data_IF_250440657266
#
_entry.id   IF_250440657266
#
_cell.length_a   1.000
_cell.length_b   1.000
_cell.length_c   1.000
_cell.angle_alpha   90.00
_cell.angle_beta   90.00
_cell.angle_gamma   90.00
#
_symmetry.space_group_name_H-M   'P 1'
#
loop_
_entity.id
_entity.type
_entity.pdbx_description
1 polymer ?
#
# COMPACT_ATOMS: atom_id res chain seq x y z
N UNK A 1 10.15 20.70 54.44
CA UNK A 1 9.57 20.83 52.93
C UNK A 1 10.37 20.52 52.14
N UNK A 2 10.56 18.83 51.58
CA UNK A 2 11.00 18.38 50.26
C UNK A 2 10.11 18.64 49.03
N UNK A 3 10.51 19.70 48.20
CA UNK A 3 9.50 19.54 46.51
C UNK A 3 10.38 18.37 45.72
N UNK A 4 8.77 17.77 45.22
CA UNK A 4 8.77 16.49 44.82
C UNK A 4 8.46 17.11 43.48
N UNK A 5 9.48 17.09 42.76
CA UNK A 5 9.44 17.60 41.18
C UNK A 5 8.71 16.03 39.99
N UNK A 6 7.58 16.52 39.74
CA UNK A 6 7.16 15.79 39.10
C UNK A 6 7.25 16.03 37.71
N UNK A 7 8.51 14.75 37.42
CA UNK A 7 8.69 14.56 35.52
C UNK A 7 7.51 13.88 34.53
N UNK A 8 6.74 14.92 34.41
CA UNK A 8 5.93 14.39 33.52
C UNK A 8 6.42 13.70 31.87
N UNK A 9 6.97 12.20 32.19
CA UNK A 9 7.60 11.58 30.81
C UNK A 9 6.36 12.08 29.78
N UNK A 10 6.70 12.67 28.86
CA UNK A 10 5.78 12.63 27.47
C UNK A 10 6.16 10.91 26.69
N UNK A 11 5.63 10.04 27.12
CA UNK A 11 5.23 9.07 25.98
C UNK A 11 5.28 9.55 24.57
N UNK A 12 5.88 9.97 24.00
CA UNK A 12 5.95 9.64 22.36
C UNK A 12 5.49 9.07 21.89
N UNK A 13 4.62 8.68 20.92
CA UNK A 13 4.16 7.85 20.01
C UNK A 13 4.74 7.83 19.24
N UNK A 14 5.89 7.04 18.76
CA UNK A 14 6.95 7.02 17.59
C UNK A 14 5.79 6.19 16.75
N UNK A 15 5.56 7.16 15.62
CA UNK A 15 4.69 7.05 14.39
C UNK A 15 5.94 5.84 13.58
N UNK A 16 5.36 4.98 13.22
CA UNK A 16 6.42 3.67 12.03
C UNK A 16 6.60 4.74 11.44
N UNK A 17 7.75 5.14 11.41
CA UNK A 17 8.10 5.87 10.16
C UNK A 17 8.88 5.43 8.59
N UNK A 18 9.15 4.88 7.80
CA UNK A 18 9.08 4.34 6.23
C UNK A 18 11.25 4.27 6.75
N UNK A 19 11.53 3.86 5.69
CA UNK A 19 13.05 3.59 5.69
C UNK A 19 13.38 3.02 3.99
N UNK A 20 14.42 3.33 3.56
CA UNK A 20 14.87 3.78 2.26
C UNK A 20 15.26 2.10 2.03
N UNK A 21 14.62 1.81 0.80
CA UNK A 21 14.51 0.72 0.39
C UNK A 21 15.10 0.69 -0.93
N UNK A 22 15.63 -0.24 -1.87
CA UNK A 22 16.19 0.11 -2.96
C UNK A 22 15.82 -1.54 -4.01
N UNK A 23 14.48 -1.57 -4.56
CA UNK A 23 13.86 -3.03 -5.02
C UNK A 23 14.69 -3.48 -5.78
N UNK A 24 15.59 -4.67 -5.92
CA UNK A 24 16.52 -5.56 -6.45
C UNK A 24 16.11 -5.83 -8.19
N UNK A 25 15.19 -6.01 -8.48
CA UNK A 25 14.71 -6.42 -9.63
C UNK A 25 14.49 -5.09 -10.57
N UNK A 26 13.68 -4.01 -9.97
CA UNK A 26 13.48 -2.83 -11.00
C UNK A 26 13.91 -2.05 -10.91
N UNK A 27 15.39 -1.57 -9.64
CA UNK A 27 16.15 -0.47 -9.29
C UNK A 27 15.44 0.37 -8.93
N UNK A 28 14.06 0.58 -8.75
CA UNK A 28 13.19 1.97 -7.63
C UNK A 28 13.88 1.76 -6.59
N UNK A 29 14.35 3.22 -5.86
CA UNK A 29 14.84 3.59 -4.80
C UNK A 29 13.40 4.16 -4.08
N UNK A 30 12.68 3.42 -2.91
CA UNK A 30 11.23 3.58 -2.20
C UNK A 30 11.56 4.21 -0.82
N UNK A 31 10.84 4.87 -0.04
CA UNK A 31 10.69 4.92 1.24
C UNK A 31 9.14 3.17 1.34
N UNK A 32 9.80 2.62 2.84
CA UNK A 32 9.35 1.44 2.53
C UNK A 32 8.96 1.19 4.60
N UNK A 33 7.75 0.77 4.86
CA UNK A 33 7.50 0.48 6.11
C UNK A 33 6.90 -1.07 5.48
N UNK A 34 7.05 -1.90 6.86
CA UNK A 34 6.96 -3.36 7.13
C UNK A 34 6.04 -3.45 8.40
N UNK A 35 4.89 -3.77 8.48
CA UNK A 35 4.14 -4.53 9.77
C UNK A 35 5.11 -6.09 10.01
N UNK A 36 5.11 -5.29 11.56
CA UNK A 36 6.17 -6.75 11.95
C UNK A 36 5.26 -7.59 12.62
N UNK A 37 3.69 -7.95 12.18
CA UNK A 37 3.45 -8.85 12.72
C UNK A 37 2.73 -9.63 11.70
N UNK A 38 2.22 -9.59 10.60
CA UNK A 38 1.13 -9.66 9.40
C UNK A 38 2.96 -9.89 8.04
N UNK A 39 3.76 -8.87 8.64
CA UNK A 39 4.92 -9.02 7.39
C UNK A 39 4.70 -8.31 6.03
N UNK A 40 3.32 -7.31 6.08
CA UNK A 40 3.21 -6.92 5.09
C UNK A 40 4.31 -5.40 4.31
N UNK A 41 4.96 -5.51 3.38
CA UNK A 41 5.85 -4.30 3.30
C UNK A 41 4.67 -3.52 2.39
N UNK A 42 4.71 -2.23 2.34
CA UNK A 42 4.31 -1.24 1.52
C UNK A 42 5.42 -0.05 1.34
N UNK A 43 5.62 -0.28 -0.01
CA UNK A 43 7.10 0.61 -0.88
C UNK A 43 6.07 1.96 -1.16
N UNK A 44 6.86 2.86 -0.96
CA UNK A 44 6.49 4.14 -1.82
C UNK A 44 7.18 5.20 -2.58
N UNK A 45 7.47 5.57 -3.84
CA UNK A 45 8.17 6.47 -4.57
C UNK A 45 7.47 7.26 -5.01
N UNK A 46 8.17 9.12 -4.73
CA UNK A 46 7.22 10.09 -5.31
C UNK A 46 8.09 10.69 -6.61
N UNK A 47 7.30 11.37 -7.27
CA UNK A 47 8.07 12.39 -8.25
C UNK A 47 8.54 13.43 -7.32
N UNK A 48 10.03 14.50 -7.73
CA UNK A 48 10.62 15.40 -7.02
C UNK A 48 9.37 16.62 -7.27
N UNK A 49 8.92 17.24 -8.10
CA UNK A 49 7.89 17.80 -8.52
C UNK A 49 6.48 17.21 -8.34
N UNK A 50 6.04 18.06 -6.81
CA UNK A 50 4.56 17.51 -6.95
C UNK A 50 3.31 17.11 -7.98
N UNK A 51 2.96 16.01 -8.14
CA UNK A 51 1.54 15.62 -8.77
C UNK A 51 0.92 14.52 -8.03
N UNK A 52 -0.34 14.22 -8.96
CA UNK A 52 -1.20 12.95 -8.00
C UNK A 52 -0.43 11.88 -8.50
N UNK A 53 1.13 11.21 -8.78
CA UNK A 53 1.34 10.19 -9.09
C UNK A 53 2.03 9.78 -8.27
N UNK A 54 2.52 8.30 -8.30
CA UNK A 54 3.27 7.91 -7.21
C UNK A 54 3.33 6.62 -8.05
N UNK A 55 4.80 6.07 -7.88
CA UNK A 55 4.81 4.34 -7.56
C UNK A 55 4.81 3.88 -6.11
N UNK A 56 4.09 2.82 -6.02
CA UNK A 56 3.79 1.72 -5.07
C UNK A 56 4.13 0.36 -5.65
N UNK A 57 4.95 -0.46 -3.93
CA UNK A 57 4.84 -1.50 -4.02
C UNK A 57 4.30 -2.56 -2.97
N UNK A 58 3.26 -3.33 -3.19
CA UNK A 58 2.66 -4.40 -2.13
C UNK A 58 3.51 -5.29 -2.17
N UNK A 59 4.18 -5.82 -0.38
CA UNK A 59 4.64 -7.13 -0.92
C UNK A 59 3.77 -7.77 0.43
N UNK A 60 3.28 -9.35 0.24
CA UNK A 60 2.40 -9.61 1.16
C UNK A 60 2.51 -11.06 1.66
N UNK A 61 2.58 -11.66 2.27
CA UNK A 61 2.99 -13.03 2.65
C UNK A 61 1.60 -13.53 2.71
N UNK A 62 1.07 -13.80 1.19
CA UNK A 62 0.09 -14.51 0.83
C UNK A 62 0.28 -15.79 0.13
N UNK A 63 0.25 -16.90 1.32
CA UNK A 63 0.92 -18.30 0.63
C UNK A 63 0.14 -18.93 -0.37
N UNK A 64 1.15 -19.30 -1.28
CA UNK A 64 -0.21 -19.67 -2.51
C UNK A 64 -0.89 -18.67 -3.05
N UNK A 65 -0.82 -17.68 -2.96
CA UNK A 65 -1.49 -16.50 -3.25
C UNK A 65 -2.89 -16.50 -2.73
N UNK A 66 -3.40 -16.88 -1.96
CA UNK A 66 -4.62 -17.04 -0.90
C UNK A 66 -4.39 -15.60 -0.40
N UNK A 67 -5.58 -15.00 -0.19
CA UNK A 67 -6.49 -14.15 0.52
C UNK A 67 -6.05 -12.53 -0.25
N UNK A 68 -5.68 -11.47 0.33
CA UNK A 68 -5.68 -9.62 -0.83
C UNK A 68 -5.19 -9.26 0.39
N UNK A 69 -4.52 -8.30 -0.06
CA UNK A 69 -3.45 -7.15 0.54
C UNK A 69 -3.97 -6.11 -0.01
N UNK A 70 -3.88 -4.76 0.69
CA UNK A 70 -4.44 -3.48 -0.03
C UNK A 70 -3.56 -2.24 0.90
N UNK A 71 -4.01 -1.11 -0.16
CA UNK A 71 -3.44 -0.22 1.04
C UNK A 71 -4.58 0.99 0.55
N UNK A 72 -4.93 2.22 1.57
CA UNK A 72 -5.49 3.47 1.82
C UNK A 72 -4.55 4.47 0.95
N UNK A 73 -4.30 5.62 0.35
CA UNK A 73 -4.08 6.49 0.14
C UNK A 73 -4.29 7.71 0.75
N UNK A 74 -5.10 7.52 2.07
CA UNK A 74 -5.32 8.32 3.06
C UNK A 74 -4.73 7.48 4.66
N UNK A 75 -5.62 8.09 5.52
CA UNK A 75 -5.02 8.13 6.87
C UNK A 75 -5.73 6.52 7.28
N UNK A 76 -6.98 6.78 6.82
CA UNK A 76 -8.11 5.95 7.31
C UNK A 76 -8.71 4.92 6.49
N UNK A 77 -9.67 4.16 6.43
CA UNK A 77 -10.43 3.15 5.25
C UNK A 77 -11.82 4.09 4.62
N UNK A 78 -12.35 4.71 5.31
CA UNK A 78 -13.71 5.38 5.07
C UNK A 78 -13.04 6.71 4.37
N UNK A 79 -13.90 7.41 3.65
CA UNK A 79 -13.36 8.29 2.09
C UNK A 79 -11.92 8.41 1.05
N UNK A 80 -11.11 7.23 1.71
CA UNK A 80 -9.73 7.06 0.88
C UNK A 80 -10.20 5.74 -0.39
N UNK A 81 -9.36 6.62 -1.30
CA UNK A 81 -9.36 5.67 -2.52
C UNK A 81 -8.19 4.71 -1.49
N UNK A 82 -8.75 3.26 -2.00
CA UNK A 82 -8.03 1.88 -1.17
C UNK A 82 -7.82 1.04 -2.77
N UNK A 83 -6.85 0.73 -2.64
CA UNK A 83 -6.25 -0.59 -3.84
C UNK A 83 -5.91 -1.65 -3.28
N UNK A 84 -6.66 -2.40 -3.66
CA UNK A 84 -6.41 -3.93 -2.97
C UNK A 84 -6.05 -4.68 -4.55
N UNK A 85 -5.26 -6.09 -4.06
CA UNK A 85 -4.42 -6.74 -5.15
C UNK A 85 -4.44 -8.26 -4.43
N UNK A 86 -5.13 -9.07 -5.33
CA UNK A 86 -4.48 -10.73 -4.52
C UNK A 86 -4.07 -11.10 -6.37
N UNK A 87 -3.84 -12.68 -5.85
CA UNK A 87 -3.64 -13.69 -7.24
C UNK A 87 -4.71 -14.47 -7.85
N UNK A 88 -4.57 -14.63 -9.06
CA UNK A 88 -5.89 -15.43 -9.81
C UNK A 88 -4.69 -15.63 -10.82
N UNK A 89 -4.80 -17.41 -11.03
CA UNK A 89 -4.04 -18.20 -12.27
C UNK A 89 -2.93 -17.42 -12.58
N UNK A 90 -1.93 -17.35 -11.13
CA UNK A 90 -0.34 -16.71 -10.69
C UNK A 90 -0.41 -15.52 -11.35
N UNK A 91 -1.37 -14.69 -11.43
CA UNK A 91 -1.68 -13.42 -12.17
C UNK A 91 -2.09 -12.26 -11.09
N UNK A 92 -1.27 -11.09 -10.87
CA UNK A 92 -2.03 -9.96 -9.97
C UNK A 92 -3.67 -9.31 -10.35
N UNK A 93 -4.16 -9.73 -9.72
CA UNK A 93 -5.25 -9.11 -9.89
C UNK A 93 -5.79 -7.91 -8.65
N UNK A 94 -7.03 -6.46 -9.63
CA UNK A 94 -6.22 -5.22 -8.83
C UNK A 94 -7.53 -4.54 -8.50
N UNK A 95 -7.51 -4.06 -7.90
CA UNK A 95 -9.40 -3.29 -8.17
C UNK A 95 -8.98 -1.75 -7.04
N UNK A 96 -9.81 -0.36 -7.72
CA UNK A 96 -9.77 0.73 -6.53
C UNK A 96 -11.08 0.63 -6.14
N UNK A 97 -10.84 1.20 -5.02
CA UNK A 97 -12.13 1.11 -3.98
C UNK A 97 -12.28 2.23 -3.30
N UNK A 98 -13.58 2.28 -2.58
CA UNK A 98 -13.62 3.76 -1.98
C UNK A 98 -15.37 3.43 -1.04
N UNK A 99 -15.14 3.76 0.17
CA UNK A 99 -16.26 3.54 0.75
C UNK A 99 -16.68 4.67 1.96
N UNK A 100 -18.00 5.10 2.42
CA UNK A 100 -18.22 6.16 3.49
C UNK A 100 -18.88 5.33 4.99
N UNK A 101 -18.33 4.31 4.83
CA UNK A 101 -19.02 3.00 6.11
C UNK A 101 -17.90 2.01 6.50
N UNK A 102 -17.81 1.11 7.30
CA UNK A 102 -17.38 0.32 7.48
C UNK A 102 -17.70 -0.99 6.96
N UNK A 103 -17.67 -1.10 5.66
CA UNK A 103 -18.51 -2.10 5.29
C UNK A 103 -17.81 -2.61 3.83
N UNK A 104 -17.71 -3.96 3.15
CA UNK A 104 -16.99 -4.27 1.59
C UNK A 104 -17.36 -2.62 0.93
N UNK A 105 -15.93 -2.45 0.50
CA UNK A 105 -15.93 -1.09 -0.37
C UNK A 105 -16.63 -1.61 -1.74
N UNK A 106 -17.32 -0.89 -2.23
CA UNK A 106 -17.30 -0.48 -3.77
C UNK A 106 -16.55 -0.48 -3.96
N UNK A 107 -16.52 -0.97 -5.82
CA UNK A 107 -15.84 0.20 -6.67
C UNK A 107 -16.08 1.30 -6.44
N UNK A 108 -14.82 2.17 -7.04
CA UNK A 108 -14.60 3.51 -6.91
C UNK A 108 -14.77 3.93 -8.32
N UNK A 109 -15.66 4.38 -8.98
CA UNK A 109 -15.84 5.51 -10.28
C UNK A 109 -15.19 6.80 -10.13
N UNK A 110 -13.46 6.45 -10.74
CA UNK A 110 -12.60 7.61 -10.11
C UNK A 110 -12.06 7.92 -11.94
N UNK A 111 -10.88 8.63 -11.89
CA UNK A 111 -9.82 8.66 -12.74
C UNK A 111 -8.42 8.08 -12.66
N UNK A 112 -8.70 7.36 -11.62
CA UNK A 112 -7.45 6.88 -10.99
C UNK A 112 -6.97 5.48 -12.22
N UNK A 113 -5.67 5.22 -12.45
CA UNK A 113 -5.24 4.57 -13.47
C UNK A 113 -4.13 3.42 -12.88
N UNK A 114 -4.26 2.18 -12.90
CA UNK A 114 -2.94 1.23 -11.97
C UNK A 114 -2.42 0.82 -13.38
N UNK A 115 -1.51 0.97 -13.46
CA UNK A 115 -0.31 0.40 -14.62
C UNK A 115 0.74 -0.60 -13.60
N UNK A 116 0.73 -1.52 -14.35
CA UNK A 116 1.58 -2.65 -13.47
C UNK A 116 2.96 -2.53 -14.06
N UNK A 117 4.18 -2.55 -13.39
CA UNK A 117 5.58 -2.42 -13.77
C UNK A 117 6.04 -4.10 -13.35
N UNK A 118 6.13 -4.84 -14.27
CA UNK A 118 5.89 -6.18 -14.66
C UNK A 118 7.30 -7.22 -13.86
N UNK A 119 8.38 -6.17 -13.83
CA UNK A 119 9.78 -6.60 -13.12
C UNK A 119 9.74 -6.60 -11.83
N UNK A 120 8.51 -5.72 -11.23
CA UNK A 120 8.61 -5.50 -9.82
C UNK A 120 7.28 -6.40 -9.05
N UNK A 121 6.72 -7.15 -10.12
CA UNK A 121 5.15 -7.94 -9.72
C UNK A 121 5.12 -9.84 -9.87
N UNK A 122 5.15 -10.36 -9.10
CA UNK A 122 5.08 -11.78 -8.77
C UNK A 122 4.43 -12.44 -7.93
N UNK A 123 4.05 -13.18 -8.18
CA UNK A 123 3.02 -14.01 -6.98
C UNK A 123 4.20 -15.75 -6.87
N UNK A 124 4.11 -15.82 -6.24
CA UNK A 124 5.13 -17.56 -5.77
C UNK A 124 4.47 -17.94 -4.00
N UNK A 125 5.15 -19.17 -4.01
CA UNK A 125 4.27 -19.68 -3.07
C UNK A 125 4.08 -18.65 -1.44
N UNK A 126 5.30 -18.00 -1.40
CA UNK A 126 4.81 -17.89 0.21
C UNK A 126 4.33 -16.08 0.19
N UNK A 127 4.78 -15.56 -1.22
CA UNK A 127 4.79 -14.08 -1.08
C UNK A 127 3.90 -13.65 -2.43
N UNK A 128 2.98 -12.82 -2.71
CA UNK A 128 2.47 -11.41 -3.52
C UNK A 128 3.14 -10.55 -3.55
N UNK A 129 4.01 -9.81 -4.66
CA UNK A 129 4.59 -8.86 -4.97
C UNK A 129 4.14 -7.83 -5.65
N UNK A 130 3.34 -6.37 -6.13
CA UNK A 130 2.98 -5.78 -7.05
C UNK A 130 3.59 -4.56 -6.54
N UNK A 131 4.08 -4.27 -7.92
CA UNK A 131 4.89 -2.66 -8.09
C UNK A 131 3.85 -2.02 -8.93
N UNK A 132 3.62 -1.43 -8.73
CA UNK A 132 2.54 0.03 -10.25
C UNK A 132 2.83 1.26 -9.64
N UNK A 133 2.42 1.86 -11.32
CA UNK A 133 2.13 3.42 -11.22
C UNK A 133 0.89 3.45 -11.21
N UNK A 134 0.69 4.13 -10.04
CA UNK A 134 -0.82 5.48 -9.81
C UNK A 134 -0.77 6.40 -10.53
N UNK A 135 -1.51 6.61 -11.46
CA UNK A 135 -1.75 7.49 -11.92
C UNK A 135 -2.84 7.92 -11.22
N UNK A 136 -3.02 9.69 -10.84
CA UNK A 136 -3.83 10.63 -10.44
C UNK A 136 -4.67 9.95 -9.30
N UNK A 137 -3.48 9.76 -8.72
CA UNK A 137 -4.17 9.07 -7.25
C UNK A 137 -3.97 9.84 -5.86
N UNK A 138 -3.54 11.41 -6.36
CA UNK A 138 -4.01 12.74 -5.58
C UNK A 138 -3.18 12.01 -4.23
N UNK A 139 -1.98 11.64 -4.30
CA UNK A 139 -1.20 11.07 -2.10
C UNK A 139 -1.12 12.55 -2.01
N UNK A 140 -1.92 13.21 -0.98
CA UNK A 140 -1.88 14.52 0.15
C UNK A 140 -0.97 14.31 0.89
N UNK A 141 -0.91 13.31 1.74
CA UNK A 141 -0.57 12.97 2.96
C UNK A 141 0.91 12.60 3.11
N UNK A 142 1.11 12.50 4.51
CA UNK A 142 1.54 11.81 4.96
C UNK A 142 1.70 10.75 5.24
N UNK A 143 0.16 9.88 5.67
CA UNK A 143 0.16 8.70 6.46
C UNK A 143 -0.89 7.98 5.28
N UNK A 144 -0.60 6.63 5.04
CA UNK A 144 -1.60 5.85 4.84
C UNK A 144 -1.75 4.39 5.50
N UNK A 145 -2.60 3.78 4.87
CA UNK A 145 -3.15 2.81 5.41
C UNK A 145 -3.01 1.05 4.68
N UNK A 146 -2.71 0.72 5.39
CA UNK A 146 -2.69 -1.42 4.73
C UNK A 146 -3.80 -1.73 5.72
N UNK A 147 -3.79 -3.42 4.73
CA UNK A 147 -4.81 -4.06 5.39
C UNK A 147 -4.75 -5.38 4.66
N UNK A 148 -4.83 -6.33 5.06
CA UNK A 148 -4.39 -8.11 4.43
C UNK A 148 -5.51 -8.94 4.79
N UNK A 149 -5.92 -9.89 4.62
CA UNK A 149 -6.62 -10.93 4.53
C UNK A 149 -6.43 -12.31 4.22
N UNK A 150 -6.10 -13.27 5.09
CA UNK A 150 -6.00 -14.33 4.28
C UNK A 150 -6.93 -15.33 3.70
N UNK A 151 -8.50 -14.67 3.93
CA UNK A 151 -9.51 -15.30 3.41
C UNK A 151 -9.78 -15.10 1.72
N UNK A 152 -9.27 -16.27 0.96
CA UNK A 152 -9.89 -16.11 -0.60
C UNK A 152 -10.80 -14.90 -0.58
N UNK A 153 -10.31 -14.60 -2.00
CA UNK A 153 -11.54 -13.85 -2.68
C UNK A 153 -12.84 -14.16 -3.41
N UNK A 154 -14.06 -14.01 -3.18
CA UNK A 154 -14.81 -14.87 -3.20
C UNK A 154 -15.22 -15.33 -5.20
N UNK A 155 -15.08 -14.11 -5.79
CA UNK A 155 -14.58 -14.51 -7.61
C UNK A 155 -13.62 -13.86 -8.03
N UNK A 156 -12.14 -14.54 -7.93
CA UNK A 156 -11.05 -13.66 -8.29
C UNK A 156 -10.61 -13.44 -9.32
N UNK A 157 -11.44 -13.97 -10.34
CA UNK A 157 -11.26 -13.80 -11.85
C UNK A 157 -11.92 -12.01 -12.05
N UNK A 158 -12.96 -11.78 -11.36
CA UNK A 158 -13.63 -10.49 -11.65
C UNK A 158 -13.11 -9.62 -10.68
N UNK A 159 -12.11 -8.86 -10.79
CA UNK A 159 -11.41 -7.93 -9.84
C UNK A 159 -12.33 -6.57 -9.12
N UNK A 160 -13.36 -6.29 -10.03
CA UNK A 160 -14.51 -5.12 -9.63
C UNK A 160 -16.00 -5.91 -9.47
N UNK A 161 -16.23 -7.21 -9.82
CA UNK A 161 -17.53 -7.49 -9.45
C UNK A 161 -17.66 -8.58 -7.96
N UNK A 162 -16.02 -8.83 -7.64
CA UNK A 162 -15.96 -9.81 -6.23
C UNK A 162 -15.87 -8.59 -5.10
N UNK A 163 -16.38 -9.69 -4.08
CA UNK A 163 -16.76 -8.60 -2.65
C UNK A 163 -14.99 -8.88 -2.19
N UNK A 164 -14.25 -7.84 -1.47
CA UNK A 164 -13.14 -8.42 -0.87
C UNK A 164 -13.57 -8.09 0.87
N UNK A 165 -13.93 -9.09 1.29
CA UNK A 165 -14.14 -9.41 3.11
C UNK A 165 -12.49 -9.03 3.72
N UNK A 166 -13.49 -9.20 5.02
CA UNK A 166 -12.94 -8.31 6.19
C UNK A 166 -11.27 -8.50 6.38
N UNK A 167 -10.42 -7.89 6.66
CA UNK A 167 -8.99 -7.96 6.44
C UNK A 167 -8.89 -8.79 7.99
N UNK A 168 -8.29 -9.74 8.14
CA UNK A 168 -8.43 -10.56 9.08
C UNK A 168 -7.25 -10.87 9.47
N UNK A 169 -5.90 -10.54 8.94
CA UNK A 169 -4.97 -10.76 8.77
C UNK A 169 -3.76 -9.89 9.73
N UNK A 170 -4.58 -8.23 9.19
CA UNK A 170 -4.01 -7.02 9.83
C UNK A 170 -4.26 -5.69 9.00
N UNK A 171 -4.63 -4.79 9.47
CA UNK A 171 -4.65 -3.52 9.79
C UNK A 171 -4.59 -2.73 9.91
N UNK A 172 -3.53 -1.23 9.50
CA UNK A 172 -3.42 -0.18 10.29
C UNK A 172 -2.80 1.05 9.52
N UNK A 173 -2.12 1.69 10.00
CA UNK A 173 -1.42 2.73 9.22
C UNK A 173 -0.26 3.33 9.77
N UNK A 174 0.03 3.82 8.42
CA UNK A 174 1.94 3.95 8.83
C UNK A 174 2.54 5.24 8.28
N UNK A 175 3.48 6.31 8.25
CA UNK A 175 3.68 7.32 7.94
C UNK A 175 4.91 7.34 7.13
N UNK A 176 4.65 7.56 5.92
CA UNK A 176 5.97 7.70 4.70
C UNK A 176 6.44 9.17 5.35
N UNK A 177 7.72 9.07 5.02
CA UNK A 177 8.80 10.39 4.77
C UNK A 177 8.41 10.66 3.45
N UNK A 178 7.71 11.57 3.13
CA UNK A 178 7.11 12.31 1.79
C UNK A 178 8.50 12.77 1.22
N UNK A 179 9.67 13.12 2.01
CA UNK A 179 10.46 14.13 1.34
C UNK A 179 11.83 13.19 1.00
N UNK A 180 11.72 11.88 1.82
CA UNK A 180 12.94 10.96 1.14
C UNK A 180 12.38 9.94 0.39
N UNK A 181 10.81 9.77 0.14
CA UNK A 181 10.60 9.09 -0.96
C UNK A 181 10.55 9.88 -2.09
N UNK A 182 10.73 11.06 -2.54
CA UNK A 182 10.72 11.82 -3.58
C UNK A 182 12.13 11.38 -4.16
N UNK A 183 12.23 11.22 -5.58
CA UNK A 183 13.16 10.51 -6.78
C UNK A 183 13.16 11.29 -7.82
N UNK A 184 14.34 11.91 -8.56
CA UNK A 184 14.78 11.97 -10.09
C UNK A 184 14.06 11.20 -10.70
N UNK A 185 14.06 9.63 -10.39
CA UNK A 185 14.24 8.34 -11.08
C UNK A 185 12.75 8.50 -11.29
N UNK A 186 12.23 8.79 -10.76
CA UNK A 186 10.82 8.58 -10.60
C UNK A 186 10.56 8.33 -12.44
N UNK A 187 10.05 9.44 -13.26
CA UNK A 187 9.83 9.76 -14.59
C UNK A 187 9.98 8.55 -15.18
N UNK A 188 11.60 7.99 -14.92
CA UNK A 188 12.20 7.10 -15.94
C UNK A 188 11.63 5.67 -15.85
N UNK A 189 11.57 5.80 -14.04
CA UNK A 189 10.61 4.17 -13.59
C UNK A 189 9.29 4.30 -14.37
N UNK A 190 8.29 5.18 -14.26
CA UNK A 190 6.78 5.10 -14.72
C UNK A 190 6.69 5.01 -16.16
N UNK A 191 7.79 5.12 -16.90
CA UNK A 191 7.42 4.49 -18.30
C UNK A 191 7.81 2.74 -18.28
N UNK A 192 8.05 2.46 -17.66
CA UNK A 192 8.09 0.91 -17.25
C UNK A 192 6.83 0.15 -16.70
N UNK A 193 5.94 0.93 -16.34
CA UNK A 193 4.52 0.78 -16.13
C UNK A 193 3.36 0.44 -17.45
N UNK A 194 2.75 -0.75 -17.65
CA UNK A 194 1.68 -1.10 -18.49
C UNK A 194 0.54 -1.17 -18.03
#
# INVERSE_FOLDING_TARGET
MKSLFNVLSLCGVALAQTVAYTDPATKITFQSWTDPKSGVRVSVALPQNATTDLIAQIQAPLKGGIGWAGIALGPVMVYSPLIAVWSHANKTQTTVRRTEKYMPPPVYKSDIVLKTIAAGTSVNATHLTYTFLCAKCSFSGVRMGWAMSTDPVPTPEDADGSMLGFHKAGFGGFTVDVEKAQNAGFAGWATTAA
#
